data_IF_337734754717
#
_entry.id   IF_337734754717
#
_cell.length_a   1.000
_cell.length_b   1.000
_cell.length_c   1.000
_cell.angle_alpha   90.00
_cell.angle_beta   90.00
_cell.angle_gamma   90.00
#
_symmetry.space_group_name_H-M   'P 1'
#
loop_
_entity.id
_entity.type
_entity.pdbx_description
1 polymer ?
#
# COMPACT_ATOMS: atom_id res chain seq x y z
N UNK A 1 14.91 -10.83 -2.09
CA UNK A 1 13.40 -9.85 -1.44
C UNK A 1 13.13 -9.33 -3.37
N UNK A 2 11.74 -9.59 -2.81
CA UNK A 2 10.68 -8.59 -3.61
C UNK A 2 10.25 -7.64 -2.83
N UNK A 3 10.07 -6.43 -2.94
CA UNK A 3 9.61 -5.09 -2.59
C UNK A 3 7.58 -4.96 -3.94
N UNK A 4 6.75 -5.22 -2.87
CA UNK A 4 5.53 -4.78 -3.92
C UNK A 4 5.19 -3.37 -3.47
N UNK A 5 4.85 -2.56 -4.22
CA UNK A 5 4.74 -1.06 -4.03
C UNK A 5 3.50 -0.67 -4.59
N UNK A 6 2.70 0.01 -3.80
CA UNK A 6 1.66 0.64 -4.13
C UNK A 6 1.96 2.25 -4.23
N UNK A 7 1.71 2.92 -5.08
CA UNK A 7 1.94 4.57 -4.91
C UNK A 7 0.61 5.17 -5.18
N UNK A 8 0.18 5.83 -4.01
CA UNK A 8 -1.51 6.45 -4.46
C UNK A 8 -1.04 8.08 -4.82
N UNK A 9 -0.94 8.88 -6.29
CA UNK A 9 -0.73 9.81 -6.44
C UNK A 9 -2.50 10.76 -6.66
N UNK A 10 -1.79 12.02 -5.16
CA UNK A 10 -3.46 12.86 -6.05
C UNK A 10 -3.43 13.22 -4.39
N UNK A 11 -5.08 12.98 -3.99
CA UNK A 11 -5.42 13.95 -2.73
C UNK A 11 -7.02 13.37 -2.46
N UNK A 12 -7.12 12.88 -1.30
CA UNK A 12 -8.19 12.89 -0.59
C UNK A 12 -9.20 13.63 -0.80
N UNK A 13 -10.65 13.07 -1.51
CA UNK A 13 -11.50 14.00 -1.50
C UNK A 13 -11.82 14.97 -1.19
N UNK A 14 -11.96 14.38 0.55
CA UNK A 14 -12.89 15.34 1.50
C UNK A 14 -11.92 15.17 3.37
N UNK A 15 -12.25 14.17 3.82
CA UNK A 15 -11.61 14.24 4.98
C UNK A 15 -10.42 13.75 5.17
N UNK A 16 -9.08 13.46 5.16
CA UNK A 16 -7.83 13.00 5.16
C UNK A 16 -7.74 12.45 6.35
N UNK A 17 -8.41 12.96 7.71
CA UNK A 17 -8.57 12.50 8.74
C UNK A 17 -8.65 10.53 9.00
N UNK A 18 -10.04 10.72 8.43
CA UNK A 18 -10.73 9.78 8.41
C UNK A 18 -10.16 8.90 7.68
N UNK A 19 -9.71 9.34 6.11
CA UNK A 19 -9.64 8.57 5.03
C UNK A 19 -7.98 7.77 5.86
N UNK A 20 -7.05 8.42 6.50
CA UNK A 20 -5.77 7.71 6.81
C UNK A 20 -6.00 6.27 8.30
N UNK A 21 -7.19 7.00 8.89
CA UNK A 21 -7.37 6.34 9.96
C UNK A 21 -8.46 5.16 9.34
N UNK A 22 -8.94 5.14 8.34
CA UNK A 22 -9.30 3.97 7.55
C UNK A 22 -8.01 2.87 7.18
N UNK A 23 -7.04 3.48 6.32
CA UNK A 23 -6.24 3.11 5.65
C UNK A 23 -5.70 1.93 7.46
N UNK A 24 -5.49 2.42 8.36
CA UNK A 24 -4.10 2.47 9.02
C UNK A 24 -5.45 0.64 10.36
N UNK A 25 -6.45 1.37 10.57
CA UNK A 25 -7.15 0.37 11.37
C UNK A 25 -8.26 -0.38 10.59
N UNK A 26 -8.35 -0.28 9.66
CA UNK A 26 -9.20 -1.16 8.37
C UNK A 26 -8.72 -1.92 7.51
N UNK A 27 -7.98 -1.62 6.28
CA UNK A 27 -7.59 -1.86 5.11
C UNK A 27 -5.87 -2.50 5.78
N UNK A 28 -5.21 -1.56 6.33
CA UNK A 28 -3.64 -2.24 6.25
C UNK A 28 -3.67 -3.88 6.89
N UNK A 29 -4.86 -3.74 7.96
CA UNK A 29 -4.87 -4.57 8.97
C UNK A 29 -5.02 -6.71 8.27
N UNK A 30 -6.09 -5.55 6.81
CA UNK A 30 -7.01 -6.73 6.03
C UNK A 30 -5.65 -7.11 4.96
N UNK A 31 -4.30 -6.40 4.89
CA UNK A 31 -3.08 -6.63 3.76
C UNK A 31 -2.33 -7.12 4.80
N UNK A 32 -2.07 -6.99 6.01
CA UNK A 32 -1.40 -7.70 6.85
C UNK A 32 -1.50 -9.39 7.36
N UNK A 33 -2.52 -9.38 6.71
CA UNK A 33 -3.29 -11.32 6.91
C UNK A 33 -2.63 -11.68 5.36
N UNK A 34 -1.98 -11.21 4.38
CA UNK A 34 -1.05 -11.78 3.17
C UNK A 34 -0.39 -13.36 3.88
N UNK A 35 -0.90 -14.30 3.18
CA UNK A 35 0.16 -15.37 3.65
C UNK A 35 1.89 -14.70 2.99
N UNK A 36 2.59 -15.68 3.74
CA UNK A 36 4.54 -15.46 3.26
C UNK A 36 4.48 -13.50 3.50
N UNK A 37 4.00 -12.68 3.95
CA UNK A 37 4.16 -11.35 4.29
C UNK A 37 5.41 -11.46 5.00
N UNK A 38 6.78 -10.51 5.07
CA UNK A 38 7.59 -10.63 5.99
C UNK A 38 7.85 -9.57 6.40
N UNK A 39 7.29 -8.39 5.46
CA UNK A 39 6.78 -7.12 5.64
C UNK A 39 6.11 -5.89 5.10
N UNK A 40 5.17 -4.86 5.77
CA UNK A 40 4.43 -3.99 5.61
C UNK A 40 4.62 -3.10 6.01
N UNK A 41 4.92 -2.04 5.06
CA UNK A 41 5.45 -0.29 5.65
C UNK A 41 4.04 0.67 5.16
N UNK A 42 3.86 1.39 5.82
CA UNK A 42 2.92 2.62 5.27
C UNK A 42 4.02 3.41 5.26
N UNK A 43 3.49 4.57 4.06
CA UNK A 43 4.94 5.62 3.82
C UNK A 43 3.50 6.51 3.59
N UNK A 44 3.96 8.13 4.47
CA UNK A 44 2.79 8.74 4.39
C UNK A 44 3.24 10.07 3.97
N UNK A 45 3.39 10.48 2.48
CA UNK A 45 3.87 11.54 1.91
C UNK A 45 4.00 13.06 2.83
N UNK A 46 4.76 13.77 3.17
CA UNK A 46 5.25 15.27 4.19
C UNK A 46 5.69 15.97 2.84
N UNK A 47 5.26 17.09 3.52
CA UNK A 47 5.62 18.38 2.74
C UNK A 47 6.91 18.77 3.19
N UNK A 48 7.71 19.24 1.62
CA UNK A 48 9.89 19.38 2.24
C UNK A 48 9.94 19.98 1.88
N UNK A 49 10.23 21.65 2.27
CA UNK A 49 10.76 22.80 1.55
C UNK A 49 9.85 23.37 1.28
N UNK A 50 8.46 23.30 1.16
CA UNK A 50 7.11 24.27 0.48
C UNK A 50 6.57 23.04 -0.51
N UNK A 51 7.31 22.30 -0.52
CA UNK A 51 6.74 21.57 -1.76
C UNK A 51 5.94 19.80 -1.39
N UNK A 52 4.72 19.97 -1.84
CA UNK A 52 4.16 19.15 -1.67
C UNK A 52 3.85 17.86 -2.05
N UNK A 53 4.25 16.84 -2.03
CA UNK A 53 4.92 15.46 -2.49
C UNK A 53 4.14 14.45 -3.54
N UNK A 54 4.78 14.05 -4.32
CA UNK A 54 3.62 13.77 -5.59
C UNK A 54 2.64 12.80 -5.09
N UNK A 55 3.27 11.52 -4.25
CA UNK A 55 2.35 10.56 -3.86
C UNK A 55 2.12 10.69 -2.52
N UNK A 56 0.43 10.91 -2.23
CA UNK A 56 -0.13 11.04 -1.10
C UNK A 56 0.46 10.35 0.22
N UNK A 57 0.59 8.83 -0.06
CA UNK A 57 0.74 7.45 0.45
C UNK A 57 1.45 6.59 -0.44
N UNK A 58 1.99 5.90 0.51
CA UNK A 58 2.66 4.36 -0.31
C UNK A 58 2.29 3.31 0.35
N UNK A 59 2.90 1.86 0.03
CA UNK A 59 2.53 0.80 0.72
C UNK A 59 3.41 0.31 0.43
N UNK A 60 4.64 -0.21 1.25
CA UNK A 60 5.50 -1.65 0.68
C UNK A 60 5.15 -2.89 1.30
N UNK A 61 4.59 -4.38 0.25
CA UNK A 61 5.02 -5.04 1.19
C UNK A 61 6.13 -6.19 0.27
N UNK A 62 6.98 -6.48 1.39
CA UNK A 62 7.77 -7.30 1.52
C UNK A 62 8.02 -8.96 1.01
N UNK A 63 8.64 -9.55 0.50
CA UNK A 63 7.88 -11.31 0.12
C UNK A 63 9.65 -11.45 -0.03
N UNK A 64 9.85 -13.08 0.40
CA UNK A 64 11.15 -13.34 -0.03
C UNK A 64 11.79 -13.92 -1.32
N UNK A 65 10.34 -14.20 -2.49
CA UNK A 65 10.59 -14.50 -3.43
C UNK A 65 9.59 -14.63 -4.27
N UNK A 66 9.62 -14.70 -5.91
CA UNK A 66 8.26 -14.69 -6.83
C UNK A 66 7.44 -15.27 -6.36
N UNK A 67 8.14 -16.97 -5.80
CA UNK A 67 6.68 -17.90 -5.44
C UNK A 67 5.63 -17.40 -4.22
N UNK A 68 6.53 -17.43 -2.96
CA UNK A 68 5.84 -17.09 -1.87
C UNK A 68 5.10 -15.40 -2.14
N UNK A 69 5.13 -14.51 -3.57
CA UNK A 69 4.35 -13.62 -3.75
C UNK A 69 3.35 -13.89 -4.10
N UNK A 70 3.43 -14.77 -5.38
CA UNK A 70 2.29 -15.07 -6.40
C UNK A 70 0.99 -16.38 -5.70
N UNK A 71 1.92 -16.83 -3.99
CA UNK A 71 0.86 -17.47 -3.27
C UNK A 71 0.20 -16.13 -2.82
N UNK A 72 0.72 -15.09 -2.22
CA UNK A 72 0.00 -14.24 -1.48
C UNK A 72 -1.41 -13.77 -2.60
N UNK A 73 -0.55 -13.24 -3.75
CA UNK A 73 -1.38 -12.30 -5.05
C UNK A 73 -2.39 -13.54 -5.10
N UNK A 74 -2.72 -14.59 -5.09
CA UNK A 74 -3.51 -15.56 -5.59
C UNK A 74 -4.62 -16.15 -3.93
N UNK A 75 -4.41 -15.44 -3.00
CA UNK A 75 -4.81 -15.94 -1.42
C UNK A 75 -6.64 -15.63 -1.86
N UNK A 76 -7.31 -15.81 -0.77
CA UNK A 76 -8.82 -14.81 -0.05
C UNK A 76 -8.43 -13.73 0.50
N UNK A 77 -7.15 -14.25 1.54
CA UNK A 77 -6.82 -12.71 2.19
C UNK A 77 -6.74 -11.28 1.05
N UNK A 78 -6.02 -11.75 -0.34
CA UNK A 78 -5.80 -10.93 -1.16
C UNK A 78 -6.84 -10.20 -1.60
N UNK A 79 -7.92 -11.22 -1.89
CA UNK A 79 -9.30 -11.03 -2.44
C UNK A 79 -10.14 -10.19 -1.50
N UNK A 80 -9.79 -10.29 -0.24
CA UNK A 80 -10.74 -9.38 0.56
C UNK A 80 -10.03 -8.01 0.40
N UNK A 81 -9.27 -8.15 1.01
CA UNK A 81 -8.58 -6.70 0.98
C UNK A 81 -8.04 -5.57 -0.47
N UNK A 82 -8.34 -6.62 -1.96
CA UNK A 82 -8.68 -5.66 -3.05
C UNK A 82 -10.07 -5.22 -3.00
N UNK A 83 -10.77 -6.23 -2.21
CA UNK A 83 -12.45 -5.82 -2.36
C UNK A 83 -12.58 -4.42 -1.27
N UNK A 84 -11.69 -4.48 -0.55
CA UNK A 84 -12.06 -3.34 0.78
C UNK A 84 -11.40 -1.79 0.01
N UNK A 85 -9.83 -2.28 -0.48
CA UNK A 85 -9.67 -1.04 -1.68
C UNK A 85 -10.20 -0.06 -2.41
N UNK A 86 -11.06 -0.71 -2.72
CA UNK A 86 -12.01 -0.28 -3.68
C UNK A 86 -13.10 1.13 -2.51
N UNK A 87 -13.58 1.05 -1.47
CA UNK A 87 -13.56 2.01 -0.35
C UNK A 87 -12.92 3.28 -0.53
N UNK A 88 -11.46 2.99 -0.34
CA UNK A 88 -10.61 3.92 -0.31
C UNK A 88 -10.21 4.73 -1.42
N UNK A 89 -10.49 3.94 -2.52
CA UNK A 89 -10.04 4.06 -4.34
C UNK A 89 -11.27 5.18 -4.30
N UNK A 90 -12.82 5.01 -3.52
CA UNK A 90 -13.96 6.12 -3.77
C UNK A 90 -13.51 7.33 -2.74
N UNK A 91 -12.87 7.38 -1.81
CA UNK A 91 -12.41 8.35 -0.81
C UNK A 91 -11.30 9.38 -1.46
N UNK A 92 -10.57 8.63 -2.87
CA UNK A 92 -9.37 9.29 -3.32
C UNK A 92 -9.76 9.76 -4.55
N UNK A 93 -8.74 11.08 -5.15
CA UNK A 93 -8.85 11.71 -6.58
C UNK A 93 -7.42 11.61 -7.20
N UNK A 94 -6.93 10.66 -8.05
CA UNK A 94 -6.11 10.41 -8.71
C UNK A 94 -5.36 9.09 -8.99
N UNK A 95 -4.35 8.57 -9.25
CA UNK A 95 -4.26 7.10 -10.20
C UNK A 95 -3.46 6.82 -8.71
N UNK A 96 -3.32 5.22 -8.93
CA UNK A 96 -2.57 4.18 -7.64
C UNK A 96 -1.98 3.66 -8.69
N UNK A 97 -0.39 3.73 -8.69
CA UNK A 97 0.87 2.98 -9.27
C UNK A 97 0.95 1.63 -8.76
N UNK A 98 1.15 0.16 -9.02
CA UNK A 98 1.72 -1.01 -8.44
C UNK A 98 3.22 -0.90 -9.38
N UNK A 99 3.97 -1.34 -8.50
CA UNK A 99 5.45 -1.50 -8.56
C UNK A 99 6.12 -3.00 -8.27
N UNK A 100 6.85 -3.86 -9.04
CA UNK A 100 7.23 -4.75 -7.87
C UNK A 100 8.66 -4.25 -8.20
N UNK A 101 9.51 -4.11 -6.99
CA UNK A 101 11.21 -4.32 -7.21
C UNK A 101 12.04 -5.29 -6.45
N UNK A 102 12.99 -5.76 -7.29
CA UNK A 102 14.13 -6.28 -6.48
C UNK A 102 14.94 -5.74 -5.46
N UNK A 103 15.16 -6.09 -4.40
CA UNK A 103 15.28 -5.41 -3.45
C UNK A 103 16.63 -5.91 -2.97
N UNK A 104 17.55 -5.67 -2.93
CA UNK A 104 18.91 -5.52 -2.63
C UNK A 104 19.55 -4.17 -1.46
N UNK A 105 19.80 -5.18 0.34
CA UNK A 105 20.00 -4.53 0.87
C UNK A 105 21.21 -4.31 1.83
N UNK A 106 21.84 -3.40 1.61
CA UNK A 106 23.16 -2.50 2.08
C UNK A 106 23.54 -2.07 3.03
N UNK A 107 22.99 -2.09 4.20
CA UNK A 107 22.55 -1.61 5.74
C UNK A 107 23.35 -2.79 6.20
#
# INVERSE_FOLDING_TARGET
>A
MLAFCAYWEGKVRENPNEFDRYVSEVHLPLVAKYPNLRKLLYLKGETKGGLTPKYYQSFELYFDSWEEFEVAKNSSERAEAVADAKKLEAMFVGDIYHVVYEVEDFS
#
